data_IF_635531675184
#
_entry.id   IF_635531675184
#
_cell.length_a   1.000
_cell.length_b   1.000
_cell.length_c   1.000
_cell.angle_alpha   90.00
_cell.angle_beta   90.00
_cell.angle_gamma   90.00
#
_symmetry.space_group_name_H-M   'P 1'
#
loop_
_entity.id
_entity.type
_entity.pdbx_description
1 polymer ?
#
# COMPACT_ATOMS: atom_id res chain seq x y z
N UNK A 1 14.94 11.64 7.15
CA UNK A 1 15.65 11.19 8.52
C UNK A 1 14.93 11.98 9.53
N UNK A 2 15.65 12.00 10.72
CA UNK A 2 14.69 12.54 12.27
C UNK A 2 14.78 14.16 11.88
N UNK A 3 15.74 14.46 11.52
CA UNK A 3 15.54 15.89 10.79
C UNK A 3 14.32 16.94 10.40
N UNK A 4 14.22 15.47 9.36
CA UNK A 4 12.59 16.05 8.29
C UNK A 4 11.62 15.81 8.78
N UNK A 5 11.39 14.76 10.01
CA UNK A 5 10.52 14.83 10.50
C UNK A 5 9.95 15.96 11.80
N UNK A 6 11.33 15.96 12.14
CA UNK A 6 11.25 17.35 12.83
C UNK A 6 10.81 18.79 12.34
N UNK A 7 11.32 18.64 10.90
CA UNK A 7 10.64 19.95 10.29
C UNK A 7 8.85 19.57 9.64
N UNK A 8 8.60 18.48 9.20
CA UNK A 8 7.50 18.85 9.46
C UNK A 8 6.37 18.51 10.24
N UNK A 9 6.67 18.18 11.38
CA UNK A 9 5.63 17.80 12.02
C UNK A 9 4.91 19.12 12.85
N UNK A 10 5.41 19.68 12.77
CA UNK A 10 4.66 21.27 12.93
C UNK A 10 3.16 21.68 12.33
N UNK A 11 3.54 20.99 10.98
CA UNK A 11 2.47 21.04 10.13
C UNK A 11 1.28 19.75 10.24
N UNK A 12 1.61 19.40 11.52
CA UNK A 12 0.28 18.19 11.84
C UNK A 12 -0.05 17.37 10.67
N UNK A 13 0.64 16.89 10.21
CA UNK A 13 0.39 15.38 8.89
C UNK A 13 -0.21 14.68 9.07
N UNK A 14 -1.27 14.42 8.24
CA UNK A 14 -2.23 13.30 8.40
C UNK A 14 -1.29 11.88 8.61
N UNK A 15 -0.13 11.65 7.76
CA UNK A 15 1.03 10.08 7.71
C UNK A 15 1.66 10.46 6.98
N UNK A 16 2.87 9.91 7.27
CA UNK A 16 4.00 9.79 6.22
C UNK A 16 4.21 8.71 5.47
N UNK A 17 4.78 8.47 4.61
CA UNK A 17 5.72 7.82 3.66
C UNK A 17 6.64 7.34 4.42
N UNK A 18 7.37 5.80 4.75
CA UNK A 18 8.36 5.35 5.14
C UNK A 18 8.87 4.42 3.81
N UNK A 19 10.11 5.29 3.16
CA UNK A 19 10.43 4.28 2.07
C UNK A 19 11.51 3.26 2.73
N UNK A 20 12.00 2.77 2.00
CA UNK A 20 13.11 1.65 2.08
C UNK A 20 13.57 0.51 3.56
N UNK A 21 12.30 0.12 4.18
CA UNK A 21 12.05 -0.90 5.18
C UNK A 21 12.85 -1.93 5.05
N UNK A 22 13.45 -2.44 6.19
CA UNK A 22 14.26 -3.63 6.19
C UNK A 22 12.93 -4.59 6.85
N UNK A 23 12.14 -4.10 7.93
CA UNK A 23 11.27 -5.06 8.66
C UNK A 23 10.16 -4.15 9.64
N UNK A 24 8.96 -5.08 10.02
CA UNK A 24 8.16 -3.96 11.18
C UNK A 24 9.29 -3.47 12.20
N UNK A 25 10.45 -3.94 12.50
CA UNK A 25 10.91 -3.45 13.75
C UNK A 25 11.54 -1.26 13.45
N UNK A 26 11.44 -1.60 11.92
CA UNK A 26 12.08 0.03 11.45
C UNK A 26 10.63 0.99 11.67
N UNK A 27 9.64 0.40 11.28
CA UNK A 27 8.08 0.67 11.24
C UNK A 27 7.73 1.78 12.60
N UNK A 28 8.08 0.16 13.84
CA UNK A 28 7.95 0.43 15.14
C UNK A 28 9.09 2.13 15.87
N UNK A 29 10.55 1.35 15.13
CA UNK A 29 11.16 2.50 15.47
C UNK A 29 10.41 3.99 15.59
N UNK A 30 9.87 4.32 13.99
CA UNK A 30 9.35 5.30 13.66
C UNK A 30 8.18 5.91 14.04
N UNK A 31 7.70 5.00 14.46
CA UNK A 31 6.43 5.09 15.40
C UNK A 31 6.78 5.77 16.30
N UNK A 32 7.59 5.67 17.15
CA UNK A 32 8.31 5.90 19.09
C UNK A 32 8.79 7.47 18.77
N UNK A 33 9.67 7.57 16.93
CA UNK A 33 9.62 9.36 16.97
C UNK A 33 8.37 9.77 16.64
N UNK A 34 7.58 9.42 15.57
CA UNK A 34 6.12 10.28 15.78
C UNK A 34 5.70 10.47 16.78
N UNK A 35 5.69 9.45 18.11
CA UNK A 35 4.77 9.28 19.12
C UNK A 35 5.51 10.77 20.08
N UNK A 36 6.98 10.85 20.27
CA UNK A 36 7.85 12.03 20.50
C UNK A 36 7.75 13.11 20.31
N UNK A 37 7.90 13.32 18.75
CA UNK A 37 7.42 14.85 18.03
C UNK A 37 5.97 14.88 18.20
N UNK A 38 5.10 14.27 18.00
CA UNK A 38 3.41 14.48 18.61
C UNK A 38 3.25 15.35 19.84
N UNK A 39 4.06 14.47 20.91
CA UNK A 39 4.03 14.91 22.26
C UNK A 39 4.65 16.46 22.21
N UNK A 40 5.60 16.54 21.43
CA UNK A 40 6.51 18.01 21.09
C UNK A 40 5.74 19.44 20.63
N UNK A 41 4.84 18.77 19.78
CA UNK A 41 4.21 19.72 19.26
C UNK A 41 2.42 20.02 19.56
N UNK A 42 2.38 19.02 21.15
CA UNK A 42 0.93 19.44 20.95
C UNK A 42 -0.12 18.83 20.44
N UNK A 43 0.20 17.62 19.44
CA UNK A 43 -0.37 16.98 18.64
C UNK A 43 -0.92 15.67 19.49
N UNK A 44 -2.04 15.08 18.78
CA UNK A 44 -3.18 13.90 19.83
C UNK A 44 -2.15 12.42 19.23
N UNK A 45 -1.52 12.51 20.40
CA UNK A 45 -0.89 10.75 20.69
C UNK A 45 -1.49 9.82 19.64
N UNK A 46 -0.68 9.57 18.31
CA UNK A 46 -1.06 8.55 17.53
C UNK A 46 -1.95 8.86 16.41
N UNK A 47 -1.73 10.34 16.41
CA UNK A 47 -2.61 10.78 15.03
C UNK A 47 -2.07 10.57 13.72
N UNK A 48 -0.94 11.01 14.14
CA UNK A 48 -0.03 10.35 12.38
C UNK A 48 0.26 9.21 12.15
N UNK A 49 0.23 8.85 10.58
CA UNK A 49 -0.09 7.77 10.22
C UNK A 49 1.03 7.12 9.25
N UNK A 50 1.14 5.75 8.88
CA UNK A 50 2.19 5.23 8.70
C UNK A 50 1.84 4.31 7.43
N UNK A 51 2.22 5.03 6.61
CA UNK A 51 2.14 4.15 4.69
C UNK A 51 3.83 3.69 4.61
N UNK A 52 4.48 2.15 4.79
CA UNK A 52 5.42 1.89 4.38
C UNK A 52 5.51 1.55 2.98
N UNK A 53 6.79 1.57 2.25
CA UNK A 53 7.13 1.34 1.30
C UNK A 53 8.01 -0.03 1.61
N UNK A 54 7.22 -1.58 1.30
CA UNK A 54 7.53 -2.53 2.14
C UNK A 54 8.50 -3.70 1.56
N UNK A 55 9.03 -3.06 -0.01
CA UNK A 55 9.65 -4.46 -0.76
C UNK A 55 11.31 -3.54 -1.64
N UNK A 56 11.14 -2.15 -0.62
CA UNK A 56 12.52 -1.70 -1.66
C UNK A 56 14.46 -2.42 -1.30
N UNK A 57 14.14 -3.23 -0.84
CA UNK A 57 15.24 -4.12 -0.28
C UNK A 57 15.37 -5.26 -0.15
N UNK A 58 16.22 -5.71 -0.61
CA UNK A 58 16.29 -7.90 -0.78
C UNK A 58 16.02 -8.45 0.63
N UNK A 59 16.56 -8.14 1.68
CA UNK A 59 16.30 -8.19 2.87
C UNK A 59 14.50 -8.04 3.64
N UNK A 60 14.11 -7.12 2.77
CA UNK A 60 12.52 -6.74 3.07
C UNK A 60 11.95 -7.88 2.61
N UNK A 61 12.16 -9.07 1.38
CA UNK A 61 11.06 -10.05 0.98
C UNK A 61 11.29 -11.12 1.85
N UNK A 62 12.64 -11.31 2.65
CA UNK A 62 12.67 -12.00 3.91
C UNK A 62 12.26 -12.37 5.19
N UNK A 63 11.32 -10.77 5.27
CA UNK A 63 11.50 -10.53 6.66
C UNK A 63 9.72 -9.84 7.01
N UNK A 64 9.18 -10.46 5.81
CA UNK A 64 7.70 -9.88 6.01
C UNK A 64 7.08 -10.71 7.13
N UNK A 65 7.47 -11.57 8.11
CA UNK A 65 6.94 -12.43 8.93
C UNK A 65 6.72 -11.26 9.93
N UNK A 66 7.94 -10.63 10.04
CA UNK A 66 7.88 -9.69 11.18
C UNK A 66 6.61 -8.52 10.86
N UNK A 67 6.13 -8.51 10.32
CA UNK A 67 4.87 -7.57 10.47
C UNK A 67 3.71 -8.35 10.92
N UNK A 68 3.48 -9.62 10.98
CA UNK A 68 2.47 -10.98 11.51
C UNK A 68 2.97 -10.01 12.81
N UNK A 69 4.00 -10.17 13.65
CA UNK A 69 4.13 -9.73 15.20
C UNK A 69 4.17 -8.50 15.73
N UNK A 70 3.54 -7.97 16.38
CA UNK A 70 3.40 -6.88 16.83
C UNK A 70 3.58 -5.42 16.04
N UNK A 71 3.40 -5.38 15.26
CA UNK A 71 3.77 -3.76 13.99
C UNK A 71 2.84 -3.21 14.69
N UNK A 72 3.31 -1.62 14.53
CA UNK A 72 2.63 -0.44 15.29
C UNK A 72 0.97 -0.41 14.77
N UNK A 73 -0.01 -0.26 15.50
CA UNK A 73 -1.35 0.44 15.20
C UNK A 73 -1.45 1.59 13.88
N UNK A 74 -0.14 2.35 13.72
CA UNK A 74 0.16 3.55 13.13
C UNK A 74 0.30 3.24 11.90
N UNK A 75 0.73 2.06 11.88
CA UNK A 75 0.78 1.38 10.61
C UNK A 75 -0.58 1.06 9.55
N UNK A 76 -0.95 1.53 8.64
CA UNK A 76 -2.29 1.64 8.25
C UNK A 76 -2.24 1.26 6.56
N UNK A 77 -0.88 1.47 5.78
CA UNK A 77 -0.48 1.27 4.42
C UNK A 77 0.73 0.46 4.40
N UNK A 78 0.31 -0.44 3.35
CA UNK A 78 1.20 -0.75 2.59
C UNK A 78 1.47 -0.44 1.53
N UNK A 79 2.74 -0.38 0.37
CA UNK A 79 2.71 -0.54 -0.93
C UNK A 79 4.54 -0.93 -1.24
N UNK A 80 4.40 -1.78 -2.21
CA UNK A 80 5.49 -2.20 -2.92
C UNK A 80 5.90 -1.56 -3.68
N UNK A 81 7.42 -1.48 -4.05
CA UNK A 81 8.37 -0.85 -5.15
C UNK A 81 9.22 -1.48 -6.20
N UNK A 82 8.93 -1.98 -7.22
CA UNK A 82 9.40 -2.72 -8.16
C UNK A 82 10.92 -2.02 -8.30
N UNK A 83 10.90 -0.82 -8.63
CA UNK A 83 12.63 -0.25 -9.07
C UNK A 83 13.38 -0.33 -8.45
N UNK A 84 13.35 0.44 -6.90
CA UNK A 84 14.15 -0.12 -5.98
C UNK A 84 14.73 -1.21 -5.72
N UNK A 85 13.83 -2.15 -5.99
CA UNK A 85 13.89 -3.86 -6.00
C UNK A 85 14.69 -4.17 -6.57
N UNK A 86 14.47 -3.76 -7.97
CA UNK A 86 15.51 -4.07 -9.31
C UNK A 86 16.97 -3.93 -8.81
N UNK A 87 17.23 -2.32 -8.55
CA UNK A 87 18.42 -2.28 -7.84
C UNK A 87 18.98 -2.62 -7.08
N UNK A 88 18.44 -3.11 -6.23
CA UNK A 88 18.67 -4.18 -4.81
C UNK A 88 19.16 -5.26 -4.91
N UNK A 89 18.81 -5.97 -6.23
CA UNK A 89 18.66 -7.58 -6.58
C UNK A 89 20.15 -7.02 -7.83
N UNK A 90 20.01 -6.43 -8.39
CA UNK A 90 20.77 -6.09 -8.81
C UNK A 90 20.24 -6.37 -11.08
N UNK A 91 19.08 -6.28 -11.05
CA UNK A 91 18.94 -7.02 -12.20
C UNK A 91 18.90 -5.48 -13.12
N UNK A 92 18.55 -6.34 -14.17
CA UNK A 92 19.22 -5.04 -15.30
C UNK A 92 17.16 -4.32 -16.00
N UNK A 93 16.24 -5.02 -15.43
CA UNK A 93 15.07 -4.30 -15.65
C UNK A 93 14.11 -5.14 -15.07
N UNK A 94 13.00 -4.78 -14.56
CA UNK A 94 11.81 -5.29 -13.63
C UNK A 94 10.60 -5.93 -14.20
N UNK A 95 10.64 -5.68 -15.70
CA UNK A 95 9.72 -5.89 -16.75
C UNK A 95 10.38 -6.55 -17.57
N UNK A 96 9.23 -7.50 -17.90
CA UNK A 96 9.85 -8.74 -19.56
C UNK A 96 9.77 -7.73 -20.81
N UNK A 97 10.87 -7.63 -21.32
CA UNK A 97 10.87 -6.48 -22.93
C UNK A 97 9.95 -7.01 -23.79
N UNK A 98 8.70 -7.85 -23.66
CA UNK A 98 8.12 -7.64 -25.04
C UNK A 98 6.80 -7.60 -24.90
N UNK A 99 6.12 -8.19 -22.86
CA UNK A 99 4.55 -8.49 -22.82
C UNK A 99 4.88 -6.84 -21.81
N UNK A 100 6.10 -6.28 -21.41
CA UNK A 100 5.42 -5.47 -20.51
C UNK A 100 5.33 -5.92 -18.87
N UNK A 101 5.23 -7.33 -18.31
CA UNK A 101 4.46 -7.85 -17.52
C UNK A 101 5.77 -7.82 -15.73
N UNK A 102 5.50 -7.83 -15.04
CA UNK A 102 6.71 -7.93 -13.96
C UNK A 102 6.99 -9.27 -13.99
N UNK A 103 8.45 -9.18 -13.49
CA UNK A 103 9.05 -10.55 -13.67
C UNK A 103 8.85 -11.28 -12.51
N UNK A 104 9.07 -12.82 -12.23
CA UNK A 104 8.45 -13.23 -10.83
C UNK A 104 9.18 -12.77 -9.79
N UNK A 105 10.07 -12.17 -9.40
CA UNK A 105 11.10 -11.86 -8.17
C UNK A 105 9.93 -10.58 -7.61
N UNK A 106 9.50 -9.45 -8.67
CA UNK A 106 8.24 -8.53 -8.18
C UNK A 106 7.21 -8.87 -8.34
N UNK A 107 6.55 -9.87 -8.95
CA UNK A 107 5.37 -10.66 -8.64
C UNK A 107 5.07 -11.13 -7.38
N UNK A 108 5.96 -12.00 -7.03
CA UNK A 108 6.45 -12.41 -5.80
C UNK A 108 6.72 -11.25 -4.66
N UNK A 109 7.18 -10.37 -4.63
CA UNK A 109 6.85 -8.84 -3.94
C UNK A 109 5.79 -8.85 -3.61
N UNK A 110 5.05 -8.66 -4.94
CA UNK A 110 3.61 -7.70 -4.90
C UNK A 110 3.01 -8.70 -3.99
N UNK A 111 2.86 -9.65 -4.42
CA UNK A 111 1.87 -11.15 -3.99
C UNK A 111 2.14 -10.60 -2.27
N UNK A 112 3.36 -10.74 -2.02
CA UNK A 112 3.46 -10.55 -0.33
C UNK A 112 3.25 -9.71 0.30
N UNK A 113 3.37 -8.29 -0.33
CA UNK A 113 2.98 -7.15 -0.16
C UNK A 113 1.60 -6.76 0.53
N UNK A 114 0.42 -7.80 -0.49
CA UNK A 114 -0.87 -7.54 -0.28
C UNK A 114 -1.35 -8.34 0.49
N UNK A 115 -0.66 -9.87 0.32
CA UNK A 115 -0.89 -10.89 1.56
C UNK A 115 -0.98 -10.58 3.39
N UNK A 116 0.54 -9.88 2.93
CA UNK A 116 1.00 -8.88 4.71
C UNK A 116 0.14 -7.92 4.92
N UNK A 117 -0.63 -6.59 4.00
CA UNK A 117 -1.49 -5.93 4.28
C UNK A 117 -2.19 -6.24 4.88
N UNK A 118 -3.15 -7.26 3.75
CA UNK A 118 -4.29 -8.37 4.50
C UNK A 118 -4.03 -8.77 5.44
N UNK A 119 -3.25 -9.68 6.19
CA UNK A 119 -3.24 -10.20 7.72
C UNK A 119 -3.17 -9.62 8.53
N UNK A 120 -2.59 -8.12 8.68
CA UNK A 120 -2.27 -6.92 9.87
C UNK A 120 -3.64 -6.00 9.79
N UNK A 121 -4.81 -5.79 8.87
CA UNK A 121 -5.45 -5.15 8.55
C UNK A 121 -4.84 -3.71 8.05
N UNK A 122 -4.01 -3.44 7.20
CA UNK A 122 -3.35 -2.33 6.54
C UNK A 122 -3.96 -2.46 5.05
N UNK A 123 -4.12 -1.01 4.82
CA UNK A 123 -4.90 -0.86 3.52
C UNK A 123 -3.61 -1.26 2.02
N UNK A 124 -3.73 -1.87 1.23
CA UNK A 124 -2.15 -2.74 0.15
C UNK A 124 -3.19 -2.23 -0.93
N UNK A 125 -1.30 -1.31 -1.02
CA UNK A 125 -1.74 0.20 -2.33
C UNK A 125 -0.96 -0.66 -3.27
N UNK A 126 -1.05 0.02 -4.23
CA UNK A 126 -0.39 -0.65 -5.59
C UNK A 126 0.84 0.29 -6.07
N UNK A 127 1.99 -0.27 -6.43
CA UNK A 127 3.22 1.23 -6.82
C UNK A 127 2.92 1.52 -7.76
N UNK A 128 3.92 2.67 -7.64
CA UNK A 128 4.04 3.65 -8.91
C UNK A 128 3.70 2.96 -10.82
N UNK A 129 3.43 3.88 -11.03
CA UNK A 129 3.44 3.55 -12.63
C UNK A 129 4.47 4.71 -12.99
N UNK A 130 6.04 4.21 -13.75
CA UNK A 130 6.66 4.83 -13.98
C UNK A 130 6.70 6.08 -15.48
N UNK A 131 5.88 5.13 -16.44
CA UNK A 131 5.71 6.12 -17.66
C UNK A 131 4.54 6.48 -17.47
N UNK A 132 4.49 7.87 -16.74
CA UNK A 132 3.60 9.07 -16.54
C UNK A 132 2.59 9.06 -17.74
N UNK A 133 3.34 9.17 -18.78
CA UNK A 133 2.92 9.41 -20.23
C UNK A 133 1.68 8.43 -20.67
N UNK A 134 1.97 7.03 -20.16
CA UNK A 134 1.10 5.88 -20.60
C UNK A 134 -0.19 5.95 -19.62
N UNK A 135 -0.70 6.61 -20.14
CA UNK A 135 -2.47 6.58 -19.05
C UNK A 135 -3.31 5.35 -19.07
N UNK A 136 -2.79 4.91 -20.44
CA UNK A 136 -3.71 3.43 -20.17
C UNK A 136 -3.22 2.31 -20.15
N UNK A 137 -1.81 2.35 -20.29
CA UNK A 137 -1.13 1.34 -19.54
C UNK A 137 -1.47 1.66 -17.62
N UNK A 138 -1.20 2.41 -17.55
CA UNK A 138 -1.57 3.15 -16.10
C UNK A 138 -2.91 2.01 -15.74
N UNK A 139 -3.69 2.77 -16.29
CA UNK A 139 -5.54 1.81 -16.45
C UNK A 139 -5.74 0.55 -15.97
N UNK A 140 -5.14 0.26 -17.20
CA UNK A 140 -5.00 -1.33 -17.29
C UNK A 140 -4.51 -1.93 -15.75
N UNK A 141 -3.09 -1.10 -15.41
CA UNK A 141 -2.27 -1.67 -14.10
C UNK A 141 -3.05 -1.72 -13.11
N UNK A 142 -3.54 -0.48 -12.82
CA UNK A 142 -4.73 -0.25 -11.80
C UNK A 142 -6.16 -1.12 -11.59
N UNK A 143 -6.31 -1.46 -12.92
CA UNK A 143 -7.89 -2.48 -12.99
C UNK A 143 -7.11 -3.66 -12.58
N UNK A 144 -6.05 -3.99 -12.87
CA UNK A 144 -5.48 -5.78 -12.44
C UNK A 144 -5.27 -5.86 -10.89
N UNK A 145 -4.59 -4.42 -10.76
CA UNK A 145 -4.15 -4.11 -9.36
C UNK A 145 -5.86 -4.44 -8.28
N UNK A 146 -6.64 -3.79 -8.49
CA UNK A 146 -7.81 -4.12 -8.08
C UNK A 146 -8.76 -4.81 -7.98
N UNK A 147 -8.44 -6.10 -9.15
CA UNK A 147 -9.28 -6.84 -9.70
C UNK A 147 -8.32 -7.84 -8.32
N UNK A 148 -7.26 -7.79 -8.06
CA UNK A 148 -5.83 -9.18 -6.89
C UNK A 148 -6.68 -8.37 -5.80
N UNK A 149 -7.09 -7.43 -5.38
CA UNK A 149 -7.34 -7.29 -3.78
C UNK A 149 -6.64 -5.96 -3.92
N UNK A 150 -6.04 -4.95 -4.24
CA UNK A 150 -5.49 -3.85 -3.76
C UNK A 150 -6.47 -2.63 -3.80
N UNK A 151 -6.79 -1.77 -3.12
CA UNK A 151 -7.41 -0.62 -2.88
C UNK A 151 -7.49 0.62 -3.55
N UNK A 152 -6.29 1.22 -3.62
CA UNK A 152 -5.49 2.40 -4.28
C UNK A 152 -4.52 2.19 -5.23
N UNK A 153 -3.32 3.28 -5.55
CA UNK A 153 -2.22 3.21 -6.45
C UNK A 153 -1.53 4.61 -5.56
N UNK A 154 -0.16 4.78 -5.72
CA UNK A 154 0.69 5.49 -5.50
C UNK A 154 0.69 6.02 -6.85
N UNK A 155 0.15 7.88 -7.10
CA UNK A 155 0.54 8.82 -8.04
C UNK A 155 1.90 9.35 -8.03
N UNK A 156 2.73 9.83 -9.14
CA UNK A 156 3.59 10.65 -9.44
C UNK A 156 3.62 11.36 -10.19
N UNK A 157 2.75 11.55 -10.88
CA UNK A 157 2.20 12.44 -11.62
C UNK A 157 0.40 12.78 -11.70
N UNK A 158 0.58 14.42 -11.26
CA UNK A 158 -1.21 14.85 -11.20
C UNK A 158 -1.91 14.65 -11.99
N UNK A 159 -1.71 14.34 -13.89
CA UNK A 159 -2.28 13.51 -14.63
C UNK A 159 -2.93 11.96 -14.30
N UNK A 160 -2.20 11.35 -13.47
CA UNK A 160 -2.64 9.57 -12.86
C UNK A 160 -3.47 10.24 -11.88
N UNK A 161 -4.41 10.93 -11.09
CA UNK A 161 -4.68 10.75 -9.68
C UNK A 161 -6.48 10.51 -10.85
N UNK A 162 -7.02 11.04 -11.59
CA UNK A 162 -8.49 10.96 -12.09
C UNK A 162 -8.62 9.39 -12.73
N UNK A 163 -7.46 8.98 -13.22
CA UNK A 163 -7.15 7.47 -13.54
C UNK A 163 -7.41 6.63 -12.28
N UNK A 164 -6.62 6.93 -11.77
CA UNK A 164 -6.20 5.52 -10.52
C UNK A 164 -7.46 5.67 -9.77
N UNK A 165 -8.30 7.41 -9.59
CA UNK A 165 -9.28 7.06 -8.50
C UNK A 165 -10.60 6.83 -9.55
N UNK A 166 -10.87 6.82 -10.56
CA UNK A 166 -12.28 5.80 -11.77
C UNK A 166 -11.95 4.54 -11.36
N UNK A 167 -10.26 3.97 -11.73
CA UNK A 167 -10.17 2.44 -11.39
C UNK A 167 -10.31 1.92 -10.48
N UNK A 168 -9.88 2.54 -9.11
CA UNK A 168 -10.86 2.11 -7.55
C UNK A 168 -12.06 2.24 -7.38
N UNK A 169 -12.99 3.33 -7.90
CA UNK A 169 -14.15 3.31 -7.71
C UNK A 169 -15.22 2.38 -8.02
N UNK A 170 -15.86 1.94 -6.99
CA UNK A 170 -16.44 0.73 -7.43
C UNK A 170 -18.23 1.50 -8.27
N UNK A 171 -18.11 0.67 -9.57
CA UNK A 171 -19.41 1.39 -10.37
C UNK A 171 -20.56 0.84 -10.02
N UNK A 172 -22.04 2.03 -10.42
CA UNK A 172 -23.34 1.73 -9.81
C UNK A 172 -23.53 0.11 -10.15
N UNK A 173 -23.41 -0.83 -10.94
CA UNK A 173 -23.85 -2.27 -10.91
C UNK A 173 -23.19 -3.36 -9.55
N UNK A 174 -21.56 -2.76 -9.58
CA UNK A 174 -20.99 -3.31 -8.27
C UNK A 174 -21.77 -2.99 -7.07
N UNK A 175 -21.96 -1.40 -7.06
CA UNK A 175 -22.65 -0.92 -5.58
C UNK A 175 -23.80 -1.32 -5.70
N UNK A 176 -24.82 -1.79 -6.49
CA UNK A 176 -26.22 -2.56 -6.40
C UNK A 176 -26.15 -3.82 -6.36
N UNK A 177 -24.98 -4.62 -6.84
CA UNK A 177 -24.97 -5.91 -6.50
C UNK A 177 -24.80 -6.42 -5.28
N UNK A 178 -23.22 -5.49 -4.49
CA UNK A 178 -23.23 -5.48 -2.97
C UNK A 178 -23.98 -5.73 -2.05
N UNK A 179 -24.96 -4.33 -2.43
CA UNK A 179 -26.37 -3.83 -1.57
C UNK A 179 -27.25 -5.37 -1.33
N UNK A 180 -27.87 -5.73 -2.73
CA UNK A 180 -28.35 -6.95 -2.86
C UNK A 180 -27.67 -8.15 -2.16
N UNK A 181 -26.68 -8.41 -1.95
CA UNK A 181 -25.88 -9.65 -1.05
C UNK A 181 -26.09 -9.10 0.63
N UNK A 182 -25.42 -8.27 0.61
CA UNK A 182 -25.84 -7.50 2.01
C UNK A 182 -27.39 -7.13 2.55
N UNK A 183 -28.35 -7.35 1.84
CA UNK A 183 -30.07 -7.09 2.00
C UNK A 183 -30.46 -8.53 1.89
N UNK A 184 -30.05 -9.55 1.48
CA UNK A 184 -30.19 -10.93 2.02
C UNK A 184 -29.79 -11.49 2.94
N UNK A 185 -28.70 -11.24 3.35
CA UNK A 185 -27.94 -11.73 4.43
C UNK A 185 -28.97 -11.12 5.62
N UNK A 186 -28.99 -9.93 5.56
CA UNK A 186 -30.43 -9.12 6.80
C UNK A 186 -31.29 -9.88 6.95
N UNK A 187 -31.78 -10.51 5.44
CA UNK A 187 -32.80 -11.30 5.98
C UNK A 187 -32.96 -12.51 6.21
N UNK A 188 -32.00 -13.20 6.50
CA UNK A 188 -31.66 -14.54 6.51
C UNK A 188 -30.72 -14.85 7.68
N UNK A 189 -30.62 -14.18 8.75
CA UNK A 189 -29.86 -14.09 9.83
C UNK A 189 -28.95 -15.50 10.39
N UNK A 190 -27.94 -15.28 10.82
CA UNK A 190 -27.72 -17.03 10.57
C UNK A 190 -26.92 -17.97 10.06
N UNK A 191 -27.45 -17.68 8.69
CA UNK A 191 -26.85 -18.59 7.27
C UNK A 191 -25.47 -17.99 7.06
N UNK A 192 -24.71 -19.21 7.16
CA UNK A 192 -23.29 -18.83 6.20
C UNK A 192 -23.64 -19.13 4.42
N UNK A 193 -24.31 -19.11 3.85
CA UNK A 193 -24.70 -18.62 2.71
C UNK A 193 -26.09 -18.52 2.22
N UNK A 194 -25.90 -17.38 1.28
CA UNK A 194 -27.73 -17.54 0.53
C UNK A 194 -27.61 -17.70 -1.02
N UNK A 195 -28.22 -18.59 -1.34
CA UNK A 195 -28.52 -18.75 -3.25
C UNK A 195 -29.01 -17.67 -3.64
#
# INVERSE_FOLDING_TARGET
SLPDLAAVMPGAPDGIVLPKVYSAAEVNRMADFLLALEAREGLGLGSTKILSVATETAASLLTFHTYLDNVTNRLTALTWGGEDLAAALGASDNQHPTSGDYDDPYLYAKSMCLATARAIDAQPVGCVWVNFRDLEGLKNDCLRDRRTGFIGKIAIHPDQSDIINRAFTPSNVEIAYSQKVVDLFEQNPGMGTVG
#
